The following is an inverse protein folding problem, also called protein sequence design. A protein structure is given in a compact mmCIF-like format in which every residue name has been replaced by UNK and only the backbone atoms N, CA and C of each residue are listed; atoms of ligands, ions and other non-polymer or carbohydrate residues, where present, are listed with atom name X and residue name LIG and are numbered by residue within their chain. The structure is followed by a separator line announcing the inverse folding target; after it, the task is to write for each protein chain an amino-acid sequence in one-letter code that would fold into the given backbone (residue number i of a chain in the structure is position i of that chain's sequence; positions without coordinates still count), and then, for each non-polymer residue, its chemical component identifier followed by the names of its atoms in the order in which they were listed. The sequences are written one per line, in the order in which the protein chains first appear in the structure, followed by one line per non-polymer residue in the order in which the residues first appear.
data_IF_609339984819
#
_entry.id   IF_609339984819
#
_cell.length_a   1.000
_cell.length_b   1.000
_cell.length_c   1.000
_cell.angle_alpha   90.00
_cell.angle_beta   90.00
_cell.angle_gamma   90.00
#
_symmetry.space_group_name_H-M   'P 1'
#
loop_
_entity.id
_entity.type
_entity.pdbx_description
1 polymer ?
#
# COMPACT_ATOMS: atom_id res chain seq x y z
N UNK A 1 2.69 -14.30 -29.95
CA UNK A 1 2.06 -13.83 -28.38
C UNK A 1 2.19 -12.32 -28.56
N UNK A 2 0.78 -11.70 -28.88
CA UNK A 2 0.14 -10.27 -28.58
C UNK A 2 0.77 -10.55 -27.26
N UNK A 3 1.93 -9.49 -26.51
CA UNK A 3 1.43 -9.26 -25.23
C UNK A 3 0.61 -8.05 -24.70
N UNK A 4 -0.16 -8.70 -24.07
CA UNK A 4 -1.55 -7.85 -24.10
C UNK A 4 -1.12 -6.78 -22.83
N UNK A 5 -1.26 -5.68 -23.41
CA UNK A 5 -0.58 -4.38 -22.75
C UNK A 5 -1.28 -4.28 -21.90
N UNK A 6 -2.70 -4.96 -20.96
CA UNK A 6 -3.62 -4.77 -19.82
C UNK A 6 -2.42 -5.60 -18.86
N UNK A 7 -2.31 -6.83 -19.45
CA UNK A 7 -1.21 -7.65 -18.20
C UNK A 7 -0.15 -7.22 -17.72
N UNK A 8 0.71 -6.32 -18.61
CA UNK A 8 1.78 -5.51 -18.33
C UNK A 8 1.49 -4.32 -17.27
N UNK A 9 0.81 -3.74 -17.32
CA UNK A 9 0.28 -2.45 -16.66
C UNK A 9 -0.51 -3.54 -15.35
N UNK A 10 -1.01 -4.44 -15.44
CA UNK A 10 -1.25 -5.32 -14.33
C UNK A 10 -0.33 -5.37 -13.41
N UNK A 11 1.20 -6.03 -13.83
CA UNK A 11 2.32 -6.37 -13.53
C UNK A 11 2.67 -5.06 -13.24
N UNK A 12 2.52 -4.04 -13.44
CA UNK A 12 3.50 -2.57 -12.89
C UNK A 12 2.73 -2.89 -11.95
N UNK A 13 1.27 -2.43 -11.64
CA UNK A 13 0.54 -1.85 -10.48
C UNK A 13 1.13 -3.02 -9.43
N UNK A 14 1.10 -4.72 -9.45
CA UNK A 14 1.47 -5.39 -8.55
C UNK A 14 2.88 -5.37 -7.80
N UNK A 15 3.96 -4.82 -8.89
CA UNK A 15 5.38 -4.28 -8.37
C UNK A 15 5.24 -2.89 -7.47
N UNK A 16 4.28 -2.31 -7.94
CA UNK A 16 3.75 -0.95 -7.21
C UNK A 16 3.40 -1.13 -5.62
N UNK A 17 2.65 -2.19 -5.33
CA UNK A 17 2.08 -2.92 -4.15
C UNK A 17 3.19 -3.60 -3.26
N UNK A 18 3.86 -4.47 -4.25
CA UNK A 18 5.05 -4.93 -3.30
C UNK A 18 6.37 -4.21 -2.73
N UNK A 19 6.73 -2.73 -3.93
CA UNK A 19 8.02 -1.95 -3.63
C UNK A 19 7.29 -0.86 -2.01
N UNK A 20 6.05 -0.58 -2.18
CA UNK A 20 5.12 0.14 -1.55
C UNK A 20 5.40 -0.09 0.21
N UNK A 21 6.08 -1.46 0.47
CA UNK A 21 6.10 -2.05 1.60
C UNK A 21 7.34 -1.25 2.08
N UNK A 22 8.47 -1.43 1.18
CA UNK A 22 9.60 -0.56 1.34
C UNK A 22 9.80 0.78 1.87
N UNK A 23 8.94 1.45 1.69
CA UNK A 23 8.88 3.13 1.40
C UNK A 23 8.00 3.39 2.56
N UNK A 24 8.54 4.67 3.36
CA UNK A 24 7.21 5.18 4.21
C UNK A 24 5.94 4.93 4.09
N UNK A 25 5.54 4.29 5.00
CA UNK A 25 4.04 4.53 4.69
C UNK A 25 3.50 6.11 5.41
N UNK A 26 3.76 5.94 6.80
CA UNK A 26 3.35 7.17 7.82
C UNK A 26 4.33 7.97 7.82
N UNK A 27 4.63 8.83 8.01
CA UNK A 27 5.69 9.76 8.65
C UNK A 27 5.52 11.27 8.99
N UNK A 28 6.44 12.39 9.86
CA UNK A 28 6.41 13.27 9.93
C UNK A 28 7.98 14.27 9.69
N UNK A 29 7.93 15.64 9.58
CA UNK A 29 9.09 15.79 8.89
C UNK A 29 8.63 17.49 9.56
N UNK A 30 9.11 18.38 10.84
CA UNK A 30 9.35 19.46 10.94
C UNK A 30 10.59 20.06 10.83
N UNK A 31 10.66 21.49 10.44
CA UNK A 31 11.39 22.39 10.11
C UNK A 31 11.63 23.65 11.19
N UNK A 32 12.33 23.97 11.99
CA UNK A 32 12.33 25.57 12.10
C UNK A 32 13.49 26.03 11.85
N UNK A 33 13.64 27.99 12.05
CA UNK A 33 14.81 28.29 11.85
C UNK A 33 15.70 28.18 13.14
N UNK A 34 17.19 27.77 12.67
CA UNK A 34 17.73 27.96 14.10
C UNK A 34 17.60 26.70 15.51
N UNK A 35 16.67 25.58 14.46
CA UNK A 35 16.60 24.32 15.47
C UNK A 35 16.91 23.08 14.81
N UNK A 36 16.77 21.99 15.64
CA UNK A 36 17.39 20.76 15.04
C UNK A 36 16.19 20.17 14.20
N UNK A 37 16.14 19.85 12.92
CA UNK A 37 14.70 18.92 11.74
C UNK A 37 14.32 17.88 12.82
N UNK A 38 13.16 18.15 13.36
CA UNK A 38 12.05 16.73 13.30
C UNK A 38 11.56 15.93 12.83
N UNK A 39 12.43 14.86 12.17
CA UNK A 39 11.90 13.84 11.22
C UNK A 39 11.90 12.60 11.23
N UNK A 40 10.61 11.68 11.02
CA UNK A 40 11.04 10.36 11.20
C UNK A 40 9.96 9.60 10.45
N UNK A 41 10.35 8.46 10.09
CA UNK A 41 9.79 7.57 8.65
C UNK A 41 9.20 6.45 9.10
N UNK A 42 8.04 5.87 8.46
CA UNK A 42 7.45 4.70 8.92
C UNK A 42 6.86 3.70 7.95
N UNK A 43 8.04 2.58 7.65
CA UNK A 43 7.34 1.95 6.54
C UNK A 43 6.25 1.47 7.05
N UNK A 44 5.75 0.45 6.07
CA UNK A 44 4.01 0.01 5.99
C UNK A 44 4.94 -1.36 7.02
N UNK A 45 5.89 -2.57 6.41
CA UNK A 45 6.37 -3.36 7.22
C UNK A 45 7.08 -3.08 8.72
N UNK A 46 7.15 -1.87 8.84
CA UNK A 46 8.00 -1.35 10.51
C UNK A 46 6.43 -0.90 10.86
N UNK A 47 5.93 -0.45 10.82
CA UNK A 47 4.21 -0.46 11.62
C UNK A 47 4.32 -0.53 13.05
N UNK A 48 5.19 -1.89 13.24
CA UNK A 48 5.31 -1.64 14.70
C UNK A 48 6.35 -1.01 15.23
N UNK A 49 6.99 -0.74 14.92
CA UNK A 49 7.80 0.42 15.66
C UNK A 49 7.17 2.21 15.94
N UNK A 50 5.95 2.22 15.02
CA UNK A 50 5.36 3.20 15.41
C UNK A 50 4.20 3.17 16.75
N UNK A 51 3.39 1.56 16.80
CA UNK A 51 2.53 1.00 17.52
C UNK A 51 3.73 1.02 18.80
N UNK A 52 4.81 0.96 19.01
CA UNK A 52 5.85 0.41 19.74
C UNK A 52 5.90 2.24 20.78
N UNK A 53 6.26 2.88 19.82
CA UNK A 53 6.61 4.35 20.18
C UNK A 53 4.89 4.94 20.73
N UNK A 54 3.86 5.04 20.00
CA UNK A 54 2.47 5.21 20.75
C UNK A 54 2.20 4.69 21.86
N UNK A 55 3.03 4.37 22.68
CA UNK A 55 3.02 2.83 24.24
C UNK A 55 1.73 3.38 24.82
N UNK A 56 0.64 4.22 24.62
CA UNK A 56 -0.55 4.58 25.33
C UNK A 56 -1.90 3.82 24.47
N UNK A 57 -1.63 3.26 23.04
CA UNK A 57 -2.60 2.55 22.09
C UNK A 57 -3.08 1.34 22.65
N UNK A 58 -2.65 0.43 23.68
CA UNK A 58 -2.94 -0.60 24.01
C UNK A 58 -2.33 -1.85 23.70
N UNK A 59 -2.24 -3.45 23.24
CA UNK A 59 -2.14 -3.97 22.35
C UNK A 59 -2.11 -3.99 20.65
N UNK A 60 -0.74 -3.72 20.31
CA UNK A 60 -1.03 -3.56 18.96
C UNK A 60 -1.75 -4.70 18.11
N UNK A 61 -2.88 -4.24 17.69
CA UNK A 61 -4.34 -4.87 17.29
C UNK A 61 -3.09 -6.27 16.09
N UNK A 62 -3.09 -7.71 16.44
CA UNK A 62 -3.18 -8.69 15.48
C UNK A 62 -2.42 -8.37 14.01
N UNK A 63 -3.84 -7.95 14.23
CA UNK A 63 -3.94 -6.93 12.26
C UNK A 63 -2.95 -6.58 11.73
N UNK A 64 -2.47 -5.39 12.70
CA UNK A 64 -1.52 -4.26 11.94
C UNK A 64 0.00 -5.17 12.05
N UNK A 65 -0.11 -6.15 12.75
CA UNK A 65 1.17 -6.98 12.71
C UNK A 65 1.30 -7.56 11.64
N UNK A 66 0.05 -8.18 10.86
CA UNK A 66 0.09 -9.53 9.95
C UNK A 66 -0.14 -8.78 8.25
N UNK A 67 -1.16 -7.73 8.29
CA UNK A 67 -1.31 -7.33 7.09
C UNK A 67 -0.42 -6.82 5.97
N UNK A 68 0.79 -6.31 6.68
CA UNK A 68 1.75 -6.02 5.48
C UNK A 68 2.59 -6.77 4.65
N UNK A 69 2.43 -8.09 5.58
CA UNK A 69 2.96 -9.37 5.16
C UNK A 69 2.04 -10.03 4.20
N UNK A 70 1.21 -9.74 4.49
CA UNK A 70 -0.41 -10.38 3.30
C UNK A 70 -0.20 -9.39 1.93
N UNK A 71 -0.38 -8.01 2.18
CA UNK A 71 0.18 -7.38 1.14
C UNK A 71 1.24 -7.65 0.54
N UNK A 72 2.48 -8.38 0.19
CA UNK A 72 3.73 -8.60 -0.24
C UNK A 72 3.60 -9.99 -1.09
N UNK A 73 2.50 -10.58 0.23
CA UNK A 73 2.10 -12.21 -0.55
C UNK A 73 1.49 -11.82 -1.41
N UNK A 74 0.20 -11.22 -1.44
CA UNK A 74 -0.60 -10.75 -2.36
C UNK A 74 0.14 -10.29 -3.62
N UNK A 75 1.08 -8.84 -3.36
CA UNK A 75 1.68 -8.29 -4.71
C UNK A 75 2.46 -9.83 -5.17
N UNK A 76 3.27 -10.64 -4.68
CA UNK A 76 3.76 -11.68 -5.21
C UNK A 76 3.10 -12.61 -6.00
N UNK A 77 2.15 -13.54 -5.09
CA UNK A 77 0.70 -13.79 -6.12
C UNK A 77 0.28 -13.22 -7.29
N UNK A 78 0.21 -12.03 -7.30
CA UNK A 78 -0.13 -11.19 -8.76
C UNK A 78 0.88 -11.45 -9.77
N UNK A 79 2.10 -11.22 -9.37
CA UNK A 79 3.14 -11.22 -10.48
C UNK A 79 3.35 -12.63 -11.04
N UNK A 80 3.41 -13.56 -9.99
CA UNK A 80 3.57 -14.63 -10.36
C UNK A 80 1.74 -15.77 -11.22
N UNK A 81 1.17 -14.92 -11.07
CA UNK A 81 -0.23 -15.33 -11.75
C UNK A 81 0.08 -15.00 -13.36
N UNK A 82 0.79 -13.65 -13.44
CA UNK A 82 1.04 -12.76 -14.83
C UNK A 82 2.64 -13.71 -15.45
N UNK A 83 3.37 -14.15 -14.62
CA UNK A 83 4.09 -14.89 -15.22
C UNK A 83 3.76 -16.49 -15.87
N UNK A 84 2.66 -16.81 -15.19
CA UNK A 84 2.15 -18.14 -15.47
C UNK A 84 0.75 -17.48 -16.84
N UNK A 85 0.13 -16.45 -16.76
CA UNK A 85 -0.56 -16.27 -17.85
C UNK A 85 0.44 -15.85 -19.27
N UNK A 86 1.65 -15.42 -19.04
CA UNK A 86 2.89 -15.10 -20.28
C UNK A 86 3.32 -16.14 -20.62
N UNK A 87 2.88 -17.44 -19.94
CA UNK A 87 3.51 -19.05 -20.82
C UNK A 87 2.51 -19.75 -21.36
N UNK A 88 1.35 -19.25 -20.65
CA UNK A 88 -0.02 -20.41 -21.18
C UNK A 88 -0.53 -20.62 -22.24
N UNK A 89 -0.93 -21.33 -22.36
CA UNK A 89 -2.19 -21.55 -23.86
C UNK A 89 -3.67 -21.30 -23.22
N UNK A 90 -4.38 -21.42 -24.31
CA UNK A 90 -5.75 -20.27 -24.44
C UNK A 90 -6.34 -21.11 -23.03
N UNK A 91 -6.53 -22.70 -22.53
CA UNK A 91 -7.14 -22.29 -21.60
C UNK A 91 -6.62 -22.03 -19.99
N UNK A 92 -5.79 -22.03 -20.34
CA UNK A 92 -4.88 -20.79 -19.66
C UNK A 92 -5.40 -19.68 -19.09
N UNK A 93 -5.48 -19.03 -20.31
CA UNK A 93 -5.90 -17.71 -20.43
C UNK A 93 -7.26 -17.62 -19.58
N UNK A 94 -8.22 -18.13 -20.38
CA UNK A 94 -9.71 -18.24 -19.51
C UNK A 94 -9.59 -17.97 -17.53
N UNK A 95 -9.05 -19.25 -17.16
CA UNK A 95 -8.67 -19.79 -15.61
C UNK A 95 -8.21 -18.42 -15.22
N UNK A 96 -7.19 -17.37 -15.70
CA UNK A 96 -6.24 -16.67 -15.00
C UNK A 96 -7.31 -15.26 -15.19
N UNK A 97 -8.06 -14.99 -16.42
CA UNK A 97 -9.09 -13.90 -16.43
C UNK A 97 -9.32 -13.47 -15.25
N UNK A 98 -10.26 -14.56 -14.29
CA UNK A 98 -10.67 -14.30 -12.97
C UNK A 98 -9.44 -13.99 -12.06
N UNK A 99 -8.56 -14.88 -12.00
CA UNK A 99 -7.62 -15.34 -11.17
C UNK A 99 -6.63 -13.64 -10.82
N UNK A 100 -7.00 -12.68 -11.46
CA UNK A 100 -6.10 -11.29 -11.73
C UNK A 100 -6.80 -10.28 -10.79
N UNK A 101 -8.51 -10.94 -10.51
CA UNK A 101 -9.44 -9.94 -9.58
C UNK A 101 -8.67 -10.05 -8.27
N UNK A 102 -8.57 -11.47 -8.22
CA UNK A 102 -7.71 -11.56 -6.24
C UNK A 102 -6.82 -11.05 -6.03
N UNK A 103 -6.08 -11.21 -6.25
CA UNK A 103 -5.02 -9.93 -5.58
C UNK A 103 -5.30 -8.58 -5.94
N UNK A 104 -5.77 -7.80 -6.94
CA UNK A 104 -6.26 -6.20 -6.66
C UNK A 104 -7.37 -6.39 -5.60
N UNK A 105 -8.50 -7.14 -5.11
CA UNK A 105 -9.29 -6.83 -4.58
C UNK A 105 -8.88 -7.51 -2.70
N UNK A 106 -7.83 -8.34 -3.24
CA UNK A 106 -7.65 -8.49 -1.64
C UNK A 106 -6.35 -7.43 -1.10
N UNK A 107 -5.90 -6.70 -1.87
CA UNK A 107 -4.94 -5.21 -2.00
C UNK A 107 -5.60 -4.27 -1.12
N UNK A 108 -7.55 -4.24 -1.92
CA UNK A 108 -7.98 -3.10 -1.48
C UNK A 108 -8.70 -3.74 -0.22
N UNK A 109 -8.93 -4.68 0.19
CA UNK A 109 -9.53 -5.29 1.32
C UNK A 109 -8.53 -4.82 2.19
N UNK A 110 -6.56 -5.57 2.05
CA UNK A 110 -6.07 -5.02 2.89
C UNK A 110 -5.50 -3.60 3.35
N UNK A 111 -5.86 -2.36 2.40
CA UNK A 111 -5.78 -1.31 2.43
C UNK A 111 -7.18 -0.80 3.31
N UNK A 112 -8.18 -0.86 3.20
CA UNK A 112 -9.50 -0.90 3.94
C UNK A 112 -9.28 -1.48 5.34
N UNK A 113 -8.60 -2.35 5.85
CA UNK A 113 -8.47 -2.66 6.95
C UNK A 113 -7.12 -1.83 7.77
N UNK A 114 -6.04 -1.33 6.98
CA UNK A 114 -5.32 -0.69 7.30
C UNK A 114 -5.33 0.67 8.17
N UNK A 115 -6.28 1.38 7.18
CA UNK A 115 -6.93 2.86 7.32
C UNK A 115 -8.12 2.59 8.03
N UNK A 116 -8.57 1.92 8.06
CA UNK A 116 -9.68 1.46 9.29
C UNK A 116 -9.40 1.18 10.59
N UNK A 117 -8.08 0.56 10.62
CA UNK A 117 -7.69 0.05 11.86
C UNK A 117 -8.01 1.36 13.26
N UNK A 118 -8.41 0.55 13.97
CA UNK A 118 -8.16 1.85 15.32
C UNK A 118 -6.98 2.37 15.56
N UNK A 119 -5.94 1.73 15.35
CA UNK A 119 -4.51 2.22 16.01
C UNK A 119 -4.07 2.87 15.26
N UNK A 120 -4.48 2.83 13.71
CA UNK A 120 -3.81 4.03 12.41
C UNK A 120 -4.70 4.85 12.52
N UNK A 121 -5.73 4.94 12.75
CA UNK A 121 -6.42 6.00 12.86
C UNK A 121 -6.21 6.73 14.13
N UNK A 122 -5.91 6.59 15.16
CA UNK A 122 -5.49 6.81 16.20
C UNK A 122 -3.94 7.38 16.11
N UNK A 123 -3.21 7.32 15.56
CA UNK A 123 -2.04 7.52 15.02
C UNK A 123 -2.42 8.71 13.97
N UNK A 124 -2.77 8.70 13.15
CA UNK A 124 -3.23 9.47 12.12
C UNK A 124 -3.86 10.98 13.19
N UNK A 125 -4.48 10.90 13.82
CA UNK A 125 -5.21 12.00 15.03
C UNK A 125 -4.09 13.01 15.61
N UNK A 126 -3.28 11.66 16.08
CA UNK A 126 -1.82 12.24 17.08
C UNK A 126 -1.00 12.94 16.14
N UNK A 127 -0.65 12.52 15.24
CA UNK A 127 0.14 13.19 14.03
C UNK A 127 -0.39 14.60 13.36
N UNK A 128 -1.97 14.75 13.22
CA UNK A 128 -2.79 15.50 12.75
C UNK A 128 -2.39 17.32 13.72
N UNK A 129 -3.25 16.44 14.98
CA UNK A 129 -2.71 17.61 16.19
C UNK A 129 -1.22 17.68 16.48
N UNK A 130 -0.73 16.96 16.29
CA UNK A 130 1.24 17.51 16.30
C UNK A 130 1.21 17.83 15.71
N UNK A 131 0.94 18.22 14.71
CA UNK A 131 1.10 18.90 13.27
C UNK A 131 0.33 20.33 13.06
N UNK A 132 -0.65 20.34 14.10
CA UNK A 132 -1.17 21.69 14.18
C UNK A 132 -0.55 22.85 15.30
N UNK A 133 -0.05 22.04 16.74
CA UNK A 133 0.59 22.39 17.87
C UNK A 133 2.13 23.06 17.29
N UNK A 134 2.64 21.84 16.04
CA UNK A 134 4.11 22.27 15.71
C UNK A 134 4.05 23.73 14.79
N UNK A 135 2.78 23.57 13.93
CA UNK A 135 2.54 24.86 12.92
C UNK A 135 2.45 26.24 14.10
N UNK A 136 1.41 26.12 15.18
CA UNK A 136 1.41 27.32 15.74
C UNK A 136 2.85 27.30 16.61
N UNK A 137 3.60 26.65 16.82
CA UNK A 137 4.86 26.89 17.47
C UNK A 137 5.96 27.54 16.69
N UNK A 138 5.36 27.84 15.47
CA UNK A 138 6.25 28.09 14.14
C UNK A 138 7.41 27.73 13.84
N UNK A 139 6.69 25.65 13.76
CA UNK A 139 7.82 24.65 12.89
C UNK A 139 6.71 24.98 11.42
N UNK A 140 7.67 24.95 10.33
CA UNK A 140 7.57 24.39 9.15
C UNK A 140 7.06 23.41 8.77
N UNK A 141 6.16 21.80 8.20
CA UNK A 141 6.61 20.56 8.62
C UNK A 141 4.82 20.04 8.09
N UNK A 142 5.20 18.65 8.23
CA UNK A 142 3.34 18.03 7.88
C UNK A 142 4.11 16.72 8.32
N UNK A 143 2.79 16.11 9.13
CA UNK A 143 2.79 14.76 9.18
C UNK A 143 1.48 14.23 8.83
N UNK A 144 1.39 12.49 8.21
CA UNK A 144 0.80 11.94 7.35
C UNK A 144 1.04 10.85 6.57
N UNK A 145 0.16 10.28 5.85
CA UNK A 145 0.56 9.69 4.50
C UNK A 145 1.85 10.10 3.61
N UNK A 146 2.84 8.74 3.29
CA UNK A 146 3.83 9.00 2.70
C UNK A 146 4.12 8.23 1.32
N UNK A 147 5.06 8.26 0.43
CA UNK A 147 5.51 7.60 -0.52
C UNK A 147 4.31 6.20 -0.64
N UNK A 148 5.02 5.22 0.32
CA UNK A 148 4.56 3.87 0.36
C UNK A 148 3.05 3.97 0.69
N UNK A 149 2.38 4.56 1.21
CA UNK A 149 0.67 4.71 0.78
C UNK A 149 0.08 4.91 -0.60
N UNK A 150 0.54 6.17 -0.96
CA UNK A 150 0.51 6.06 -1.98
C UNK A 150 0.73 5.88 -3.55
N UNK A 151 1.94 4.41 -3.54
CA UNK A 151 2.39 3.58 -4.37
C UNK A 151 1.67 2.39 -4.11
N UNK A 152 1.11 2.06 -2.87
CA UNK A 152 0.34 0.95 -2.54
C UNK A 152 -1.21 1.35 -3.22
N UNK A 153 -1.50 2.43 -2.85
CA UNK A 153 -3.42 2.78 -3.49
C UNK A 153 -3.39 3.23 -5.04
N UNK A 154 -2.30 3.53 -5.61
CA UNK A 154 -2.16 3.45 -7.10
C UNK A 154 -1.45 2.08 -7.27
N UNK A 155 -1.23 1.06 -6.83
CA UNK A 155 -0.71 -0.27 -7.37
C UNK A 155 -2.05 -0.57 -7.11
N UNK A 156 -2.89 -0.51 -6.30
CA UNK A 156 -4.37 -1.27 -6.46
C UNK A 156 -4.70 -0.76 -7.60
N UNK A 157 -5.08 0.55 -7.62
CA UNK A 157 -6.00 0.78 -8.73
C UNK A 157 -5.62 0.46 -10.05
N UNK A 158 -4.53 0.55 -10.12
CA UNK A 158 -3.93 0.49 -11.54
C UNK A 158 -3.93 -1.17 -12.11
N UNK A 159 -3.73 -1.92 -10.66
CA UNK A 159 -4.17 -3.64 -11.13
C UNK A 159 -5.82 -3.79 -11.00
N UNK A 160 -6.16 -3.24 -10.43
CA UNK A 160 -7.84 -3.55 -10.46
C UNK A 160 -8.31 -3.04 -12.15
N UNK A 161 -8.38 -1.72 -12.59
CA UNK A 161 -8.34 -1.12 -13.63
C UNK A 161 -7.60 -2.48 -15.04
N UNK A 162 -6.82 -2.58 -14.68
CA UNK A 162 -6.13 -3.39 -15.63
C UNK A 162 -6.82 -4.87 -15.98
N UNK A 163 -7.17 -5.42 -14.91
CA UNK A 163 -8.10 -6.48 -14.97
C UNK A 163 -8.94 -6.69 -15.24
N UNK A 164 -10.00 -5.33 -14.70
CA UNK A 164 -11.32 -5.25 -15.78
C UNK A 164 -11.02 -4.77 -16.86
N UNK A 165 -10.17 -4.13 -17.42
CA UNK A 165 -10.06 -4.07 -18.93
C UNK A 165 -9.81 -5.03 -19.48
N UNK A 166 -8.70 -5.73 -18.88
CA UNK A 166 -8.44 -7.33 -19.10
C UNK A 166 -9.79 -8.26 -19.46
N UNK A 167 -10.56 -8.52 -18.79
CA UNK A 167 -11.31 -8.94 -18.56
C UNK A 167 -12.86 -8.78 -19.92
N UNK A 168 -12.93 -7.33 -19.76
CA UNK A 168 -14.18 -6.65 -21.07
C UNK A 168 -13.54 -6.89 -22.27
N UNK A 169 -11.77 -6.79 -22.63
CA UNK A 169 -11.47 -6.35 -23.47
C UNK A 169 -10.78 -7.65 -24.52
N UNK A 170 -10.35 -8.64 -24.06
CA UNK A 170 -9.86 -9.75 -23.78
C UNK A 170 -10.45 -11.11 -24.23
N UNK A 171 -11.86 -10.46 -24.96
CA UNK A 171 -12.91 -11.57 -25.35
C UNK A 171 -13.04 -11.12 -27.24
N UNK A 172 -11.68 -10.93 -27.94
CA UNK A 172 -11.64 -10.51 -28.86
C UNK A 172 -10.60 -11.83 -29.89
#
# INVERSE_FOLDING_TARGET
MKVNKFSLTYLAGMVMILISGCFPFLGYRFTMKDYQDVKEWFPLLNLKKLADRYQAMGDINLFVRILPYLAILTGIAGIVLVVIYLRGDRDTWDIFNLMFFIPAVLSGIELFLLTHSKTIRAIHGIMEETTRSMQENGYKGFAGYRLGFYLFLAGIIISLVSAVCFFALDRE
#
